data_IF_637105564177
#
_entry.id   IF_637105564177
#
_cell.length_a   1.000
_cell.length_b   1.000
_cell.length_c   1.000
_cell.angle_alpha   90.00
_cell.angle_beta   90.00
_cell.angle_gamma   90.00
#
_symmetry.space_group_name_H-M   'P 1'
#
loop_
_entity.id
_entity.type
_entity.pdbx_description
1 polymer ?
#
# COMPACT_ATOMS: atom_id res chain seq x y z
N UNK A 1 7.62 -11.49 1.89
CA UNK A 1 7.25 -13.10 0.52
C UNK A 1 8.08 -13.74 1.66
N UNK A 2 9.42 -14.00 2.76
CA UNK A 2 10.42 -14.74 2.36
C UNK A 2 9.73 -15.71 4.15
N UNK A 3 9.06 -14.62 4.55
CA UNK A 3 8.36 -15.48 5.92
C UNK A 3 7.12 -16.50 5.29
N UNK A 4 6.88 -16.21 4.43
CA UNK A 4 5.46 -17.15 3.61
C UNK A 4 5.28 -17.57 2.48
N UNK A 5 6.46 -17.61 1.76
CA UNK A 5 6.76 -18.32 0.72
C UNK A 5 8.21 -18.71 1.02
N UNK A 6 9.30 -19.02 1.52
CA UNK A 6 10.18 -19.11 1.43
C UNK A 6 11.53 -19.20 0.14
N UNK A 7 10.35 -20.21 -0.64
CA UNK A 7 11.06 -21.05 -1.86
C UNK A 7 10.96 -20.21 -3.08
N UNK A 8 10.01 -19.04 -2.66
CA UNK A 8 10.45 -17.87 -4.26
C UNK A 8 11.48 -16.83 -3.83
N UNK A 9 11.80 -16.37 -5.31
CA UNK A 9 13.32 -15.67 -5.49
C UNK A 9 12.50 -14.51 -5.40
N UNK A 10 13.05 -13.82 -4.38
CA UNK A 10 12.92 -12.13 -4.63
C UNK A 10 14.28 -11.31 -4.73
N UNK A 11 13.92 -9.98 -5.35
CA UNK A 11 14.86 -9.14 -5.64
C UNK A 11 14.12 -7.94 -5.41
N UNK A 12 14.75 -7.00 -4.75
CA UNK A 12 14.51 -5.81 -4.52
C UNK A 12 14.81 -4.56 -5.12
N UNK A 13 14.39 -3.98 -5.59
CA UNK A 13 15.03 -3.07 -6.64
C UNK A 13 14.47 -1.17 -5.50
N UNK A 14 14.89 -0.33 -5.23
CA UNK A 14 14.50 1.27 -5.02
C UNK A 14 15.11 1.87 -5.66
N UNK A 15 13.87 2.74 -6.12
CA UNK A 15 14.42 4.14 -6.91
C UNK A 15 13.64 5.30 -6.49
N UNK A 16 14.27 5.87 -5.24
CA UNK A 16 13.89 7.40 -4.41
C UNK A 16 13.29 8.33 -5.51
N UNK A 17 14.66 8.22 -6.40
CA UNK A 17 14.63 9.64 -7.65
C UNK A 17 12.87 9.62 -8.15
N UNK A 18 12.56 8.59 -8.44
CA UNK A 18 10.97 8.69 -8.96
C UNK A 18 9.98 9.09 -8.14
N UNK A 19 9.94 8.84 -7.10
CA UNK A 19 8.79 9.53 -5.82
C UNK A 19 9.45 11.03 -5.74
N UNK A 20 11.08 10.96 -5.32
CA UNK A 20 11.13 12.36 -5.61
C UNK A 20 10.71 13.83 -6.67
N UNK A 21 10.68 13.44 -7.62
CA UNK A 21 10.42 13.97 -8.66
C UNK A 21 9.00 14.22 -8.59
N UNK A 22 7.90 13.06 -8.49
CA UNK A 22 6.71 13.39 -8.15
C UNK A 22 6.45 14.10 -7.05
N UNK A 23 6.93 14.13 -5.88
CA UNK A 23 6.90 15.27 -5.37
C UNK A 23 7.52 16.49 -5.20
N UNK A 24 8.38 16.58 -6.06
CA UNK A 24 9.15 18.15 -6.80
C UNK A 24 7.77 18.98 -7.71
N UNK A 25 6.69 18.15 -7.57
CA UNK A 25 5.95 18.68 -8.87
C UNK A 25 6.29 18.39 -10.66
N UNK A 26 7.44 17.57 -10.83
CA UNK A 26 7.32 17.01 -11.91
C UNK A 26 5.82 16.82 -12.91
N UNK A 27 5.88 16.72 -14.24
CA UNK A 27 4.85 16.71 -15.24
C UNK A 27 4.25 15.02 -14.81
N UNK A 28 3.33 14.65 -13.86
CA UNK A 28 2.94 13.43 -13.71
C UNK A 28 3.23 11.92 -14.92
N UNK A 29 3.12 12.26 -16.17
CA UNK A 29 2.90 11.92 -17.40
C UNK A 29 4.70 11.73 -17.38
N UNK A 30 5.67 12.23 -17.30
CA UNK A 30 6.95 12.05 -17.34
C UNK A 30 7.07 10.72 -16.18
N UNK A 31 6.62 11.43 -15.15
CA UNK A 31 7.01 10.60 -14.23
C UNK A 31 6.18 9.05 -13.99
N UNK A 32 5.16 9.39 -14.32
CA UNK A 32 4.57 7.57 -15.25
C UNK A 32 5.15 6.69 -15.96
N UNK A 33 5.51 7.70 -16.79
CA UNK A 33 6.33 6.70 -17.98
C UNK A 33 7.82 6.27 -17.61
N UNK A 34 8.63 6.98 -16.73
CA UNK A 34 9.20 6.46 -15.77
C UNK A 34 9.28 5.27 -15.21
N UNK A 35 8.29 5.35 -14.65
CA UNK A 35 7.63 4.21 -13.50
C UNK A 35 7.53 3.00 -14.59
N UNK A 36 6.99 3.12 -15.84
CA UNK A 36 6.21 1.82 -16.25
C UNK A 36 7.26 1.47 -16.99
N UNK A 37 8.55 2.02 -17.52
CA UNK A 37 9.77 1.49 -18.35
C UNK A 37 10.18 0.82 -17.57
N UNK A 38 10.67 1.36 -16.04
CA UNK A 38 11.21 0.23 -14.86
C UNK A 38 10.70 -1.01 -14.58
N UNK A 39 9.42 -0.60 -14.64
CA UNK A 39 8.39 -1.94 -14.38
C UNK A 39 8.28 -3.17 -15.76
N UNK A 40 8.27 -2.21 -17.34
CA UNK A 40 8.80 -3.24 -18.05
C UNK A 40 10.23 -3.92 -18.00
N UNK A 41 11.34 -3.56 -17.89
CA UNK A 41 12.70 -4.18 -17.64
C UNK A 41 12.97 -5.02 -16.54
N UNK A 42 11.97 -4.47 -15.32
CA UNK A 42 12.01 -5.74 -14.33
C UNK A 42 10.87 -6.89 -14.63
N UNK A 43 10.07 -6.65 -15.12
CA UNK A 43 9.26 -7.45 -15.84
C UNK A 43 10.23 -9.08 -17.06
N UNK A 44 11.04 -8.28 -17.72
CA UNK A 44 11.91 -9.20 -18.03
C UNK A 44 12.13 -10.61 -17.50
N UNK A 45 12.49 -9.58 -16.10
CA UNK A 45 13.50 -10.62 -15.41
C UNK A 45 12.67 -11.25 -14.20
N UNK A 46 11.42 -11.18 -14.17
CA UNK A 46 10.88 -11.49 -12.50
C UNK A 46 9.59 -11.98 -12.87
N UNK A 47 9.06 -12.78 -12.97
CA UNK A 47 7.41 -13.65 -13.16
C UNK A 47 6.38 -12.47 -12.74
N UNK A 48 6.55 -11.88 -11.66
CA UNK A 48 5.58 -10.92 -11.42
C UNK A 48 6.59 -9.56 -10.63
N UNK A 49 6.28 -7.85 -11.03
CA UNK A 49 6.74 -7.10 -10.35
C UNK A 49 5.73 -6.88 -9.33
N UNK A 50 6.30 -6.31 -7.83
CA UNK A 50 5.26 -5.68 -6.57
C UNK A 50 5.80 -4.87 -6.20
N UNK A 51 4.58 -3.27 -6.91
CA UNK A 51 5.09 -2.03 -6.59
C UNK A 51 4.51 -2.04 -4.87
N UNK A 52 5.96 -1.38 -4.15
CA UNK A 52 5.17 -1.37 -3.00
C UNK A 52 5.28 0.45 -2.26
N UNK A 53 5.16 1.41 -3.82
CA UNK A 53 5.03 2.58 -3.02
C UNK A 53 3.82 3.17 -3.57
N UNK A 54 2.85 3.59 -2.60
CA UNK A 54 1.35 3.65 -3.02
C UNK A 54 1.57 4.69 -3.96
N UNK A 55 2.33 6.27 -3.87
CA UNK A 55 2.27 6.96 -4.45
C UNK A 55 2.19 6.95 -5.70
N UNK A 56 3.39 6.04 -6.27
CA UNK A 56 3.59 5.72 -7.55
C UNK A 56 3.00 4.48 -7.94
N UNK A 57 2.56 3.97 -7.47
CA UNK A 57 2.37 1.93 -7.58
C UNK A 57 0.89 2.11 -8.85
N UNK A 58 -0.12 3.52 -8.85
CA UNK A 58 -1.23 3.28 -9.97
C UNK A 58 -0.56 3.33 -11.19
N UNK A 59 0.61 4.39 -11.67
CA UNK A 59 1.35 3.89 -12.62
C UNK A 59 2.26 2.40 -13.23
N UNK A 60 2.40 1.81 -12.03
CA UNK A 60 2.79 0.47 -12.06
C UNK A 60 1.61 -0.31 -12.40
N UNK A 61 0.24 -0.35 -11.82
CA UNK A 61 -0.59 -1.45 -12.14
C UNK A 61 -1.01 -0.89 -13.32
N UNK A 62 -1.40 0.21 -14.17
CA UNK A 62 -2.22 0.27 -14.98
C UNK A 62 -0.97 0.01 -16.34
N UNK A 63 -0.13 -0.90 -16.14
CA UNK A 63 0.66 -1.82 -17.18
C UNK A 63 -0.45 -3.13 -16.88
N UNK A 64 -0.99 -3.78 -15.98
CA UNK A 64 -1.85 -4.76 -16.26
C UNK A 64 -2.61 -4.92 -17.60
N UNK A 65 -3.48 -3.47 -18.29
CA UNK A 65 -3.76 -3.87 -19.19
C UNK A 65 -3.25 -4.12 -20.36
N UNK A 66 -1.63 -3.98 -20.37
CA UNK A 66 -1.02 -3.80 -21.16
C UNK A 66 -0.12 -5.76 -21.07
N UNK A 67 -0.94 -6.18 -20.66
CA UNK A 67 -0.50 -7.80 -20.66
C UNK A 67 0.60 -7.92 -18.91
N UNK A 68 1.43 -6.75 -18.79
CA UNK A 68 2.68 -7.27 -17.91
C UNK A 68 1.96 -7.50 -16.44
N UNK A 69 2.77 -9.04 -16.43
CA UNK A 69 2.56 -9.22 -14.51
C UNK A 69 2.78 -7.99 -13.42
N UNK A 70 2.39 -7.03 -12.97
CA UNK A 70 2.40 -6.17 -11.72
C UNK A 70 1.12 -6.33 -11.44
N UNK A 71 1.88 -5.71 -10.00
CA UNK A 71 0.69 -5.63 -8.57
C UNK A 71 1.12 -4.56 -7.94
N UNK A 72 0.37 -3.88 -7.11
CA UNK A 72 0.40 -3.32 -5.83
C UNK A 72 -0.03 -3.79 -4.52
N UNK A 73 1.37 -3.72 -3.88
CA UNK A 73 0.81 -3.76 -2.82
C UNK A 73 -0.37 -4.14 -1.88
N UNK A 74 -0.76 -2.55 -2.18
CA UNK A 74 -1.80 -1.80 -1.22
C UNK A 74 -2.90 -2.59 -1.74
N UNK A 75 -3.39 -2.84 -3.05
CA UNK A 75 -4.55 -3.49 -3.70
C UNK A 75 -5.19 -3.84 -2.82
N UNK A 76 -4.62 -4.98 -2.57
CA UNK A 76 -5.42 -6.58 -1.62
C UNK A 76 -5.94 -5.58 -0.10
N UNK A 77 -5.49 -4.75 0.17
CA UNK A 77 -5.76 -3.85 1.27
C UNK A 77 -7.27 -2.97 0.98
N UNK A 78 -6.87 -2.64 -0.56
CA UNK A 78 -8.04 -1.47 -0.84
C UNK A 78 -9.16 -2.32 -1.22
N UNK A 79 -8.97 -3.11 -1.82
CA UNK A 79 -10.25 -4.35 -2.03
C UNK A 79 -11.14 -4.94 -1.10
N UNK A 80 -10.56 -5.09 0.24
CA UNK A 80 -10.99 -5.37 1.76
C UNK A 80 -11.73 -4.12 2.14
N UNK A 81 -10.44 -2.85 1.92
CA UNK A 81 -11.16 -1.73 2.88
C UNK A 81 -12.67 -1.47 2.51
N UNK A 82 -12.80 -1.42 0.91
CA UNK A 82 -14.38 -0.97 0.79
C UNK A 82 -15.53 -2.00 0.46
N UNK A 83 -14.79 -3.13 1.03
CA UNK A 83 -16.21 -3.85 1.91
C UNK A 83 -16.97 -3.32 2.83
N UNK A 84 -16.30 -2.44 3.96
CA UNK A 84 -17.09 -1.83 4.70
C UNK A 84 -17.44 -0.25 4.28
N UNK A 85 -19.12 0.18 5.15
CA UNK A 85 -19.32 1.26 5.45
C UNK A 85 -19.02 2.42 5.45
N UNK A 86 -18.99 2.38 6.61
CA UNK A 86 -17.61 3.63 7.28
C UNK A 86 -16.02 3.01 7.59
N UNK A 87 -15.13 3.76 7.00
CA UNK A 87 -13.75 3.67 6.72
C UNK A 87 -12.96 4.82 7.14
N UNK A 88 -12.12 4.95 8.35
CA UNK A 88 -10.89 5.67 8.41
C UNK A 88 -9.86 5.10 7.58
N UNK A 89 -9.22 6.12 6.82
CA UNK A 89 -7.93 6.36 6.23
C UNK A 89 -6.62 6.88 7.23
N UNK A 90 -5.99 6.42 7.72
CA UNK A 90 -5.07 6.90 8.39
C UNK A 90 -3.15 7.03 7.22
N UNK A 91 -2.74 8.30 7.70
CA UNK A 91 -1.52 8.17 6.90
C UNK A 91 -0.41 9.02 8.15
N UNK A 92 0.98 8.94 8.05
CA UNK A 92 1.56 9.60 8.73
C UNK A 92 1.89 10.79 8.04
N UNK A 93 2.19 10.73 6.62
CA UNK A 93 2.68 11.24 5.62
C UNK A 93 1.24 11.94 4.92
N UNK A 94 0.87 13.18 4.39
CA UNK A 94 -0.23 13.95 4.10
C UNK A 94 -0.33 13.95 2.15
N UNK A 95 0.62 13.70 1.64
CA UNK A 95 1.17 13.12 0.45
C UNK A 95 0.86 12.22 0.32
N UNK A 96 0.41 10.48 1.14
CA UNK A 96 -0.02 9.62 1.09
C UNK A 96 -1.61 9.24 0.80
N UNK A 97 -2.41 10.73 1.37
CA UNK A 97 -3.65 10.22 1.64
C UNK A 97 -4.33 10.06 -0.35
N UNK A 98 -4.04 11.42 -0.82
CA UNK A 98 -4.71 11.48 -2.49
C UNK A 98 -4.21 10.08 -3.23
N UNK A 99 -3.13 9.28 -3.01
CA UNK A 99 -2.95 8.22 -3.68
C UNK A 99 -3.59 7.00 -3.16
N UNK A 100 -3.82 7.01 -2.47
CA UNK A 100 -4.61 5.78 -1.41
C UNK A 100 -6.51 5.95 -1.03
N UNK A 101 -6.60 7.42 -1.50
CA UNK A 101 -8.27 7.64 -1.78
C UNK A 101 -8.32 6.98 -3.36
N UNK A 102 -7.63 7.37 -4.12
CA UNK A 102 -7.59 7.14 -5.68
C UNK A 102 -8.19 5.54 -5.62
N UNK A 103 -7.00 4.33 -4.81
CA UNK A 103 -7.15 3.13 -4.92
C UNK A 103 -8.33 2.68 -4.42
N UNK A 104 -9.11 3.16 -3.02
CA UNK A 104 -10.54 2.65 -2.62
C UNK A 104 -11.08 3.27 -4.03
N UNK A 105 -11.04 3.92 -4.42
CA UNK A 105 -12.15 5.28 -5.58
C UNK A 105 -12.24 3.84 -6.54
N UNK A 106 -10.70 2.95 -6.93
CA UNK A 106 -11.06 1.97 -8.16
C UNK A 106 -11.11 0.63 -7.97
N UNK A 107 -11.02 0.40 -6.79
CA UNK A 107 -11.48 -0.79 -5.89
C UNK A 107 -12.77 -1.22 -6.35
N UNK A 108 -13.04 -2.49 -6.53
CA UNK A 108 -14.24 -3.15 -6.99
C UNK A 108 -14.99 -3.40 -6.06
N UNK A 109 -16.30 -3.47 -5.91
CA UNK A 109 -17.42 -3.75 -5.12
C UNK A 109 -17.34 -2.18 -3.77
N UNK A 110 -16.51 -1.03 -4.28
CA UNK A 110 -17.11 -0.18 -3.33
C UNK A 110 -17.96 0.05 -2.83
N UNK A 111 -18.81 -0.15 -1.37
CA UNK A 111 -19.77 0.34 -0.57
C UNK A 111 -19.94 0.78 0.44
N UNK A 112 -18.85 2.31 0.26
CA UNK A 112 -18.21 2.95 1.38
C UNK A 112 -19.68 4.45 1.59
N UNK A 113 -20.09 4.05 2.72
CA UNK A 113 -21.09 5.68 2.91
C UNK A 113 -19.80 6.59 3.69
N UNK A 114 -19.20 6.61 4.64
CA UNK A 114 -18.30 7.32 5.05
C UNK A 114 -17.20 6.84 4.99
N UNK A 115 -15.89 8.11 4.30
CA UNK A 115 -14.84 8.07 4.41
C UNK A 115 -13.91 9.20 5.10
N UNK A 116 -13.54 8.96 5.86
CA UNK A 116 -12.37 9.66 6.64
C UNK A 116 -11.26 9.45 6.74
N UNK A 117 -10.67 10.79 6.76
CA UNK A 117 -9.01 10.85 6.42
C UNK A 117 -8.18 11.43 7.38
N UNK A 118 -7.16 11.05 8.32
CA UNK A 118 -6.29 11.43 9.07
C UNK A 118 -4.74 11.56 9.45
N UNK A 119 -4.15 12.27 9.39
CA UNK A 119 -2.91 12.27 9.49
C UNK A 119 -2.51 12.34 11.21
N UNK A 120 -1.43 11.11 10.85
CA UNK A 120 -0.87 10.77 12.50
C UNK A 120 -0.03 12.32 13.18
N UNK A 121 0.08 13.09 13.19
CA UNK A 121 0.67 14.47 13.39
C UNK A 121 2.10 13.72 14.37
N UNK A 122 3.33 14.19 14.29
CA UNK A 122 4.20 13.86 14.28
C UNK A 122 5.33 12.52 14.68
N UNK A 123 4.06 11.67 13.23
CA UNK A 123 4.56 10.18 13.67
C UNK A 123 5.78 9.83 12.15
N UNK A 124 5.78 10.61 11.31
CA UNK A 124 6.56 11.12 10.46
C UNK A 124 8.09 10.96 10.52
N UNK A 125 8.01 11.37 11.55
CA UNK A 125 9.45 12.44 12.11
C UNK A 125 9.78 11.78 13.10
N UNK A 126 9.11 10.39 14.04
CA UNK A 126 9.60 9.42 14.50
C UNK A 126 10.44 8.47 13.63
N UNK A 127 9.69 8.37 12.73
CA UNK A 127 9.84 7.10 11.67
C UNK A 127 11.42 7.39 11.33
N UNK A 128 11.49 8.73 10.46
CA UNK A 128 13.11 9.51 9.90
C UNK A 128 13.42 9.81 11.73
N UNK A 129 13.20 9.69 12.28
CA UNK A 129 14.72 9.17 13.57
C UNK A 129 15.03 8.09 13.85
N UNK A 130 14.43 6.93 13.02
CA UNK A 130 14.85 5.58 13.32
C UNK A 130 13.56 5.35 14.89
N UNK A 131 12.91 5.84 15.31
CA UNK A 131 11.87 5.66 16.44
C UNK A 131 10.64 5.03 16.29
N UNK A 132 11.20 3.98 16.09
CA UNK A 132 9.98 2.83 15.52
C UNK A 132 8.72 2.02 16.25
N UNK A 133 9.15 2.21 17.74
CA UNK A 133 8.25 2.27 18.78
C UNK A 133 7.33 3.97 18.83
N UNK A 134 7.99 4.99 19.07
CA UNK A 134 7.63 6.21 19.04
C UNK A 134 6.74 6.63 18.02
N UNK A 135 6.64 5.92 16.43
CA UNK A 135 6.41 6.26 15.53
C UNK A 135 4.70 5.25 15.48
N UNK A 136 4.87 3.74 16.01
CA UNK A 136 3.58 3.24 16.27
C UNK A 136 2.94 3.48 17.23
N UNK A 137 3.20 4.25 18.67
CA UNK A 137 2.24 4.15 19.51
C UNK A 137 1.75 5.75 19.36
N UNK A 138 2.07 6.41 18.48
CA UNK A 138 1.19 7.41 17.85
C UNK A 138 0.80 7.20 17.25
N UNK A 139 0.70 6.40 16.02
CA UNK A 139 -0.96 5.70 15.31
C UNK A 139 -1.72 4.77 16.27
N UNK A 140 -0.72 3.93 17.16
CA UNK A 140 -2.10 3.26 18.07
C UNK A 140 -2.80 4.36 19.11
N UNK A 141 -2.22 4.87 19.74
CA UNK A 141 -3.07 5.94 20.02
C UNK A 141 -4.41 6.34 19.35
N UNK A 142 -4.25 6.99 17.88
CA UNK A 142 -5.04 7.20 17.26
C UNK A 142 -6.11 6.01 17.12
N UNK A 143 -5.63 5.28 16.20
CA UNK A 143 -6.52 4.16 16.44
C UNK A 143 -7.61 3.73 17.58
N UNK A 144 -6.89 3.37 18.72
CA UNK A 144 -7.65 3.38 20.00
C UNK A 144 -8.85 4.57 20.11
N UNK A 145 -8.54 5.81 20.04
CA UNK A 145 -9.76 6.61 20.22
C UNK A 145 -11.04 6.54 18.83
N UNK A 146 -10.43 5.92 17.91
CA UNK A 146 -11.38 6.51 16.55
C UNK A 146 -11.94 5.10 16.38
N UNK A 147 -11.70 3.73 16.74
CA UNK A 147 -12.08 2.90 16.43
C UNK A 147 -13.56 2.24 16.42
N UNK A 148 -14.22 2.91 17.34
CA UNK A 148 -15.55 2.74 17.65
C UNK A 148 -16.60 3.59 16.50
N UNK A 149 -15.91 4.60 15.61
CA UNK A 149 -16.75 4.94 14.87
C UNK A 149 -16.70 4.68 13.68
N UNK A 150 -15.77 3.57 13.49
CA UNK A 150 -15.60 3.25 12.05
C UNK A 150 -15.88 1.75 12.51
N UNK A 151 -15.77 0.77 10.57
CA UNK A 151 -16.31 -0.38 10.83
C UNK A 151 -14.78 -0.72 10.46
N UNK A 152 -13.85 -0.29 9.91
CA UNK A 152 -12.31 -0.76 9.71
C UNK A 152 -11.37 0.90 9.64
N UNK A 153 -10.73 0.49 9.68
CA UNK A 153 -9.16 1.67 9.84
C UNK A 153 -8.31 1.06 8.60
N UNK A 154 -7.43 1.83 7.78
CA UNK A 154 -6.93 1.41 6.74
C UNK A 154 -5.68 2.36 7.17
N UNK A 155 -4.27 1.10 7.48
CA UNK A 155 -2.88 2.20 7.53
C UNK A 155 -2.70 2.37 6.11
N UNK A 156 -2.60 3.85 5.68
CA UNK A 156 -2.32 4.17 4.19
C UNK A 156 -1.12 3.97 3.96
N UNK A 157 -0.23 3.72 4.47
CA UNK A 157 1.11 3.64 4.43
C UNK A 157 2.29 2.41 5.24
N UNK A 158 3.29 1.48 3.80
CA UNK A 158 3.62 0.24 4.24
C UNK A 158 4.17 0.31 5.64
N UNK A 159 5.09 1.43 6.07
CA UNK A 159 5.35 1.84 7.41
C UNK A 159 5.00 1.45 8.71
N UNK A 160 3.93 1.91 8.73
CA UNK A 160 2.75 1.82 9.52
C UNK A 160 2.10 0.47 9.87
N UNK A 161 2.56 -0.55 9.53
CA UNK A 161 1.94 -1.89 9.46
C UNK A 161 2.23 -3.07 10.86
N UNK A 162 3.29 -2.13 11.54
CA UNK A 162 3.57 -2.70 13.02
C UNK A 162 2.80 -2.21 13.80
N UNK A 163 2.24 -1.22 13.79
CA UNK A 163 1.06 -0.36 14.98
C UNK A 163 -0.16 -1.57 14.45
N UNK A 164 -0.54 -2.24 13.75
CA UNK A 164 -1.57 -2.82 13.75
C UNK A 164 -1.60 -3.79 14.73
N UNK A 165 -0.09 -4.55 14.63
CA UNK A 165 0.01 -5.56 15.85
C UNK A 165 -0.09 -5.36 17.26
N UNK A 166 -0.07 -3.56 17.52
CA UNK A 166 0.00 -3.04 18.84
C UNK A 166 -1.36 -2.89 19.74
N UNK A 167 -2.73 -3.21 18.94
CA UNK A 167 -4.04 -2.42 19.05
C UNK A 167 -4.83 -3.61 19.22
N UNK A 168 -5.75 -3.18 20.76
CA UNK A 168 -6.90 -4.31 20.79
C UNK A 168 -8.19 -3.63 20.76
N UNK A 169 -8.73 -3.91 19.05
CA UNK A 169 -9.90 -3.11 19.57
C UNK A 169 -10.56 -4.32 17.88
N UNK A 170 -11.98 -3.46 18.34
CA UNK A 170 -13.40 -4.59 17.87
C UNK A 170 -13.41 -4.71 16.33
N UNK A 171 -12.56 -4.01 15.92
CA UNK A 171 -12.45 -3.37 14.51
C UNK A 171 -11.39 -4.25 13.09
N UNK A 172 -11.45 -4.36 12.22
CA UNK A 172 -9.92 -4.72 11.24
C UNK A 172 -9.15 -3.18 11.50
N UNK A 173 -7.93 -3.56 11.41
CA UNK A 173 -6.95 -2.63 11.30
C UNK A 173 -6.27 -3.54 9.60
N UNK A 174 -6.60 -2.67 8.86
CA UNK A 174 -6.26 -3.14 7.67
C UNK A 174 -4.41 -2.46 7.18
N UNK A 175 -3.41 -3.27 6.95
CA UNK A 175 -2.29 -3.20 5.83
C UNK A 175 -2.01 -3.64 5.31
N UNK A 176 -1.30 -2.76 4.21
CA UNK A 176 -0.82 -3.37 2.75
C UNK A 176 0.30 -4.27 2.77
N UNK A 177 1.30 -4.45 3.92
CA UNK A 177 2.59 -5.74 3.64
C UNK A 177 1.98 -7.02 3.52
N UNK A 178 1.09 -7.32 4.62
CA UNK A 178 1.24 -8.65 4.66
C UNK A 178 -0.10 -9.14 3.52
N UNK A 179 -1.08 -8.29 3.46
CA UNK A 179 -2.22 -8.57 2.39
C UNK A 179 -1.48 -8.54 0.86
N UNK A 180 -0.69 -7.96 0.65
CA UNK A 180 -0.14 -7.62 -0.56
C UNK A 180 0.63 -8.89 -0.96
N UNK A 181 1.65 -9.62 -0.36
CA UNK A 181 2.07 -10.19 -0.09
C UNK A 181 1.33 -11.69 -0.49
N UNK A 182 0.09 -11.64 0.55
CA UNK A 182 -0.29 -12.87 0.16
C UNK A 182 -0.65 -13.25 -1.51
N UNK A 183 -1.22 -11.50 -1.83
CA UNK A 183 -2.27 -11.97 -2.97
C UNK A 183 -0.94 -12.11 -4.00
N UNK A 184 0.10 -11.07 -3.82
CA UNK A 184 1.65 -11.99 -5.29
C UNK A 184 1.65 -13.42 -4.74
N UNK A 185 1.79 -13.92 -3.59
CA UNK A 185 2.08 -15.54 -3.58
C UNK A 185 0.78 -16.40 -4.54
N UNK A 186 -0.32 -15.87 -4.30
CA UNK A 186 -1.54 -16.42 -5.01
C UNK A 186 -1.43 -16.53 -6.35
N UNK A 187 -0.79 -15.61 -6.88
CA UNK A 187 -0.88 -15.44 -8.16
C UNK A 187 0.35 -16.06 -8.93
N UNK A 188 1.60 -16.03 -7.94
CA UNK A 188 2.73 -16.81 -8.99
C UNK A 188 2.40 -18.40 -9.07
N UNK A 189 1.72 -18.83 -7.68
CA UNK A 189 1.42 -20.05 -7.45
C UNK A 189 0.39 -20.74 -8.69
N UNK A 190 -1.07 -19.45 -8.87
CA UNK A 190 -1.73 -19.63 -9.66
C UNK A 190 -1.18 -19.91 -11.13
N UNK A 191 -0.13 -19.07 -11.69
CA UNK A 191 1.14 -18.95 -12.78
C UNK A 191 1.52 -20.41 -12.94
N UNK A 192 1.71 -20.49 -12.02
CA UNK A 192 2.49 -21.95 -12.29
C UNK A 192 1.85 -23.27 -12.07
N UNK A 193 0.73 -23.46 -11.51
CA UNK A 193 -0.46 -24.22 -11.66
C UNK A 193 -0.85 -24.48 -13.58
N UNK A 194 -0.74 -23.02 -14.07
CA UNK A 194 -1.55 -23.40 -15.57
C UNK A 194 -0.31 -23.09 -16.57
N UNK A 195 0.91 -23.34 -16.50
CA UNK A 195 1.91 -23.59 -17.28
C UNK A 195 2.83 -25.27 -16.59
#
# INVERSE_FOLDING_TARGET
>A
MTELAPDLKVAHFADTGLLERLVAGEEESKVEQSVQDKVRELSEQANLVVCTCSSIGRFAESLTEQGINVQRIDRAMGDQAVTHERVLLLAALSTTIEPSLALLETSEGNCIRQLDTFVVEGAWERFLDQDNQGYYDKIKVVIEQKARDYDVIVLAQASMSGAASLVDVDIPVLSSPRLGVKRAIETLRTFHANN
#
